data_IF_790609609735
#
_entry.id   IF_790609609735
#
_cell.length_a   1.000
_cell.length_b   1.000
_cell.length_c   1.000
_cell.angle_alpha   90.00
_cell.angle_beta   90.00
_cell.angle_gamma   90.00
#
_symmetry.space_group_name_H-M   'P 1'
#
loop_
_entity.id
_entity.type
_entity.pdbx_description
1 polymer ?
#
# COMPACT_ATOMS: atom_id res chain seq x y z
N UNK A 1 22.43 -20.07 -17.40
CA UNK A 1 21.31 -20.10 -17.91
C UNK A 1 20.10 -19.26 -17.01
N UNK A 2 19.53 -18.33 -17.80
CA UNK A 2 18.78 -17.52 -17.29
C UNK A 2 17.72 -17.01 -17.89
N UNK A 3 16.75 -16.36 -17.55
CA UNK A 3 15.26 -16.00 -17.92
C UNK A 3 14.66 -16.51 -18.82
N UNK A 4 14.53 -18.36 -18.35
CA UNK A 4 13.53 -19.25 -18.75
C UNK A 4 12.70 -19.76 -17.93
N UNK A 5 11.40 -20.07 -18.59
CA UNK A 5 10.33 -20.75 -17.97
C UNK A 5 10.47 -22.48 -18.26
N UNK A 6 11.03 -23.21 -17.35
CA UNK A 6 11.18 -24.27 -17.63
C UNK A 6 9.75 -25.17 -16.85
N UNK A 7 9.50 -25.96 -17.56
CA UNK A 7 7.77 -26.82 -16.84
C UNK A 7 7.97 -28.56 -17.58
N UNK A 8 6.87 -29.30 -16.53
CA UNK A 8 6.59 -30.51 -17.69
C UNK A 8 7.48 -31.21 -17.50
N UNK A 9 9.25 -31.37 -16.50
CA UNK A 9 10.21 -32.49 -17.28
C UNK A 9 10.15 -33.30 -16.97
N UNK A 10 10.97 -34.51 -16.18
CA UNK A 10 11.35 -35.36 -15.43
C UNK A 10 13.00 -34.25 -14.21
N UNK A 11 13.67 -33.67 -15.67
CA UNK A 11 14.60 -32.50 -14.63
C UNK A 11 14.33 -31.52 -15.71
N UNK A 12 13.86 -30.16 -14.73
CA UNK A 12 13.90 -28.94 -14.67
C UNK A 12 15.02 -28.45 -15.71
N UNK A 13 15.70 -28.53 -15.11
CA UNK A 13 17.81 -28.07 -15.29
C UNK A 13 18.31 -29.26 -14.73
N UNK A 14 19.27 -29.84 -15.94
CA UNK A 14 20.22 -30.45 -14.65
C UNK A 14 21.77 -29.63 -14.99
N UNK A 15 22.42 -29.92 -14.55
CA UNK A 15 23.57 -29.22 -13.89
C UNK A 15 25.17 -30.17 -14.29
N UNK A 16 25.77 -29.86 -15.04
CA UNK A 16 27.19 -31.10 -15.32
C UNK A 16 28.23 -30.16 -15.72
N UNK A 17 29.45 -29.99 -15.24
CA UNK A 17 30.49 -29.41 -15.26
C UNK A 17 30.61 -28.38 -14.45
N UNK A 18 31.97 -27.74 -14.26
CA UNK A 18 31.87 -26.68 -12.81
C UNK A 18 32.05 -24.90 -13.48
N UNK A 19 31.44 -23.95 -12.07
CA UNK A 19 31.04 -22.66 -12.81
C UNK A 19 30.27 -22.16 -13.46
N UNK A 20 29.21 -22.71 -13.13
CA UNK A 20 27.69 -22.90 -14.20
C UNK A 20 27.05 -21.16 -13.08
N UNK A 21 25.85 -20.29 -13.62
CA UNK A 21 25.62 -19.07 -13.32
C UNK A 21 24.15 -19.91 -13.95
N UNK A 22 22.84 -19.88 -12.48
CA UNK A 22 21.42 -19.98 -12.95
C UNK A 22 20.95 -18.97 -12.64
N UNK A 23 19.98 -18.12 -13.19
CA UNK A 23 19.47 -17.08 -12.21
C UNK A 23 18.53 -16.32 -13.18
N UNK A 24 17.03 -15.97 -12.46
CA UNK A 24 15.83 -15.44 -13.07
C UNK A 24 15.11 -16.14 -14.16
N UNK A 25 15.29 -17.70 -13.74
CA UNK A 25 14.26 -18.69 -14.34
C UNK A 25 13.09 -19.00 -13.34
N UNK A 26 12.10 -19.54 -14.35
CA UNK A 26 10.16 -19.99 -13.64
C UNK A 26 10.49 -21.34 -13.47
N UNK A 27 10.76 -22.61 -12.75
CA UNK A 27 11.00 -23.48 -12.92
C UNK A 27 9.89 -24.52 -11.91
N UNK A 28 9.35 -24.68 -12.93
CA UNK A 28 7.96 -25.15 -12.03
C UNK A 28 7.32 -26.95 -12.41
N UNK A 29 6.23 -27.66 -11.42
CA UNK A 29 5.87 -28.56 -12.60
C UNK A 29 6.77 -29.98 -13.18
N UNK A 30 8.08 -29.79 -12.86
CA UNK A 30 9.10 -31.20 -13.17
C UNK A 30 8.93 -31.45 -12.27
N UNK A 31 9.68 -32.92 -12.46
CA UNK A 31 10.16 -34.11 -11.47
C UNK A 31 10.92 -33.56 -10.34
N UNK A 32 12.59 -33.34 -11.00
CA UNK A 32 12.83 -32.60 -10.22
C UNK A 32 13.30 -30.86 -11.03
N UNK A 33 13.41 -29.79 -9.89
CA UNK A 33 13.67 -28.59 -10.30
C UNK A 33 15.00 -28.35 -10.83
N UNK A 34 15.76 -28.39 -10.32
CA UNK A 34 16.90 -28.32 -10.60
C UNK A 34 18.23 -29.21 -9.72
N UNK A 35 18.39 -30.21 -10.57
CA UNK A 35 19.21 -31.40 -10.55
C UNK A 35 20.93 -30.73 -10.34
N UNK A 36 22.28 -31.37 -9.10
CA UNK A 36 23.31 -30.69 -9.74
C UNK A 36 24.30 -31.58 -9.52
N UNK A 37 25.20 -31.69 -10.15
CA UNK A 37 26.00 -32.58 -9.98
C UNK A 37 27.76 -31.56 -10.21
N UNK A 38 27.96 -30.82 -9.60
CA UNK A 38 28.97 -29.54 -10.54
C UNK A 38 29.40 -28.84 -8.81
N UNK A 39 30.59 -28.25 -9.24
CA UNK A 39 31.18 -27.44 -8.36
C UNK A 39 30.93 -25.90 -8.60
N UNK A 40 30.73 -25.07 -7.52
CA UNK A 40 31.34 -23.63 -8.01
C UNK A 40 30.06 -22.93 -9.03
N UNK A 41 28.66 -23.93 -8.72
CA UNK A 41 27.25 -23.37 -9.38
C UNK A 41 26.65 -22.45 -8.37
N UNK A 42 26.11 -20.56 -9.01
CA UNK A 42 25.86 -19.82 -8.09
C UNK A 42 24.35 -20.18 -8.87
N UNK A 43 22.73 -19.66 -7.88
CA UNK A 43 21.64 -20.03 -8.53
C UNK A 43 21.09 -19.18 -7.11
N UNK A 44 20.79 -17.88 -8.05
CA UNK A 44 19.99 -16.44 -7.54
C UNK A 44 18.54 -16.43 -8.29
N UNK A 45 17.53 -15.70 -7.49
CA UNK A 45 16.71 -15.39 -8.27
C UNK A 45 15.98 -16.09 -9.15
N UNK A 46 15.54 -17.27 -8.60
CA UNK A 46 15.05 -18.27 -9.54
C UNK A 46 13.27 -18.68 -8.36
N UNK A 47 12.44 -18.49 -9.17
CA UNK A 47 11.03 -18.76 -8.50
C UNK A 47 10.90 -20.66 -8.90
N UNK A 48 11.36 -21.34 -7.97
CA UNK A 48 11.25 -22.64 -8.49
C UNK A 48 9.78 -23.34 -6.90
N UNK A 49 8.83 -23.93 -7.68
CA UNK A 49 7.49 -24.29 -7.20
C UNK A 49 7.16 -25.43 -7.98
N UNK A 50 6.05 -26.01 -7.20
CA UNK A 50 5.96 -27.40 -7.43
C UNK A 50 6.17 -28.12 -8.37
N UNK A 51 7.57 -28.56 -8.03
CA UNK A 51 8.33 -29.59 -8.50
C UNK A 51 7.99 -31.24 -7.89
N UNK A 52 7.35 -32.14 -7.88
CA UNK A 52 6.76 -32.71 -7.70
C UNK A 52 7.79 -33.68 -7.04
N UNK A 53 8.86 -34.22 -7.21
CA UNK A 53 10.51 -34.68 -6.17
C UNK A 53 10.70 -33.91 -5.49
N UNK A 54 11.70 -33.06 -5.53
CA UNK A 54 12.11 -31.93 -5.22
C UNK A 54 12.84 -30.36 -6.09
N UNK A 55 12.73 -29.41 -5.32
CA UNK A 55 12.83 -28.12 -5.99
C UNK A 55 14.03 -27.93 -6.19
N UNK A 56 15.27 -28.42 -5.52
CA UNK A 56 17.27 -28.46 -5.69
C UNK A 56 17.80 -30.09 -5.57
N UNK A 57 17.84 -30.39 -5.69
CA UNK A 57 18.83 -31.86 -5.75
C UNK A 57 20.32 -31.59 -5.93
N UNK A 58 20.86 -32.08 -4.93
CA UNK A 58 22.26 -31.70 -5.37
C UNK A 58 23.36 -32.86 -4.80
N UNK A 59 23.76 -33.40 -5.61
CA UNK A 59 24.89 -34.61 -5.04
C UNK A 59 26.52 -34.29 -5.25
N UNK A 60 27.25 -34.95 -4.44
CA UNK A 60 29.01 -34.22 -4.39
C UNK A 60 29.03 -32.94 -4.72
N UNK A 61 28.82 -32.30 -4.86
CA UNK A 61 29.15 -31.20 -5.28
C UNK A 61 29.29 -29.76 -4.08
N UNK A 62 30.57 -29.22 -4.52
CA UNK A 62 31.15 -28.29 -3.47
C UNK A 62 31.19 -26.16 -3.75
N UNK A 63 31.30 -26.04 -3.17
CA UNK A 63 31.15 -24.42 -3.30
C UNK A 63 30.55 -23.38 -4.35
N UNK A 64 29.35 -23.91 -3.87
CA UNK A 64 28.25 -23.43 -4.66
C UNK A 64 27.81 -22.23 -3.89
N UNK A 65 27.07 -21.12 -4.61
CA UNK A 65 25.93 -19.99 -3.81
C UNK A 65 24.74 -19.96 -3.51
N UNK A 66 23.89 -20.07 -3.43
CA UNK A 66 22.56 -19.90 -3.11
C UNK A 66 21.86 -18.96 -2.82
N UNK A 67 21.29 -17.90 -3.45
CA UNK A 67 20.56 -17.08 -2.35
C UNK A 67 19.62 -16.33 -3.43
N UNK A 68 18.14 -15.45 -2.71
CA UNK A 68 17.82 -14.79 -3.08
C UNK A 68 16.56 -15.76 -4.25
N UNK A 69 16.57 -17.27 -3.87
CA UNK A 69 15.50 -17.78 -4.73
C UNK A 69 14.69 -18.14 -3.92
N UNK A 70 13.13 -18.07 -4.48
CA UNK A 70 11.86 -18.54 -4.38
C UNK A 70 11.71 -20.15 -4.30
N UNK A 71 11.50 -21.10 -3.33
CA UNK A 71 11.56 -22.13 -3.07
C UNK A 71 10.15 -22.28 -2.28
N UNK A 72 9.13 -22.44 -3.15
CA UNK A 72 8.02 -23.29 -3.10
C UNK A 72 6.98 -24.94 -3.49
N UNK A 73 8.23 -25.59 -2.94
CA UNK A 73 7.29 -27.48 -3.24
C UNK A 73 7.32 -27.93 -1.78
N UNK A 74 7.24 -29.32 -2.10
CA UNK A 74 6.54 -30.44 -0.87
C UNK A 74 8.37 -30.60 -0.05
N UNK A 75 9.23 -30.66 -1.16
CA UNK A 75 10.43 -30.90 -0.51
C UNK A 75 11.09 -29.78 -1.42
N UNK A 76 11.82 -28.67 -0.14
CA UNK A 76 12.28 -27.95 -0.87
C UNK A 76 13.84 -27.92 -2.04
N UNK A 77 14.71 -28.26 -1.04
CA UNK A 77 16.01 -28.51 -1.25
C UNK A 77 16.67 -30.33 -0.32
N UNK A 78 17.08 -30.94 -0.80
CA UNK A 78 17.76 -32.13 -0.45
C UNK A 78 19.01 -32.59 -1.28
N UNK A 79 20.33 -32.17 -0.35
CA UNK A 79 21.85 -32.50 -0.72
C UNK A 79 22.68 -33.15 0.10
N UNK A 80 23.26 -33.90 -0.99
CA UNK A 80 24.30 -35.26 -0.31
C UNK A 80 25.61 -34.69 -0.34
N UNK A 81 26.20 -35.09 0.05
CA UNK A 81 27.91 -35.04 0.18
C UNK A 81 28.06 -33.45 -0.78
N UNK A 82 27.09 -32.75 -0.30
CA UNK A 82 27.45 -31.17 -0.72
C UNK A 82 27.18 -30.06 0.21
N UNK A 83 28.22 -28.92 -0.18
CA UNK A 83 28.46 -27.82 0.75
C UNK A 83 28.56 -26.72 0.09
N UNK A 84 27.30 -26.04 0.56
CA UNK A 84 26.88 -24.85 -0.61
C UNK A 84 26.87 -23.62 0.50
N UNK A 85 26.96 -22.53 0.33
CA UNK A 85 26.27 -21.38 0.74
C UNK A 85 24.80 -20.92 0.52
N UNK A 86 24.22 -20.77 1.40
CA UNK A 86 22.75 -20.60 1.14
C UNK A 86 22.00 -19.09 1.30
N UNK A 87 23.12 -18.36 1.54
CA UNK A 87 22.58 -16.68 1.61
C UNK A 87 23.91 -15.67 0.97
N UNK A 88 23.68 -14.84 0.89
CA UNK A 88 24.68 -13.65 0.56
C UNK A 88 25.71 -12.78 1.88
N UNK A 89 25.62 -12.08 1.86
CA UNK A 89 25.70 -11.05 2.86
C UNK A 89 24.64 -9.58 2.72
N UNK A 90 24.22 -9.33 3.88
CA UNK A 90 23.03 -8.52 3.84
C UNK A 90 23.50 -7.37 2.96
N UNK A 91 22.49 -6.79 2.39
CA UNK A 91 22.86 -5.68 1.47
C UNK A 91 21.11 -5.29 0.94
N UNK A 92 20.89 -3.84 1.02
CA UNK A 92 19.98 -3.25 -0.05
C UNK A 92 19.60 -3.33 -1.35
N UNK A 93 18.44 -3.66 -2.10
CA UNK A 93 18.30 -4.44 -3.16
C UNK A 93 16.86 -4.99 -2.46
N UNK A 94 15.54 -4.81 -3.95
CA UNK A 94 15.05 -5.73 -3.84
C UNK A 94 14.74 -7.49 -3.94
N UNK A 95 14.47 -8.22 -3.03
CA UNK A 95 14.51 -9.25 -2.84
C UNK A 95 13.31 -9.82 -3.90
N UNK A 96 13.71 -11.61 -3.65
CA UNK A 96 12.82 -12.13 -4.77
C UNK A 96 11.33 -12.23 -4.26
N UNK A 97 10.85 -11.37 -2.68
CA UNK A 97 9.74 -11.38 -2.19
C UNK A 97 9.05 -9.80 -2.36
N UNK A 98 10.23 -9.15 -3.27
CA UNK A 98 9.53 -7.58 -3.06
C UNK A 98 10.06 -6.67 -1.61
N UNK A 99 10.61 -7.65 -0.85
CA UNK A 99 11.25 -6.58 0.05
C UNK A 99 12.55 -5.81 -0.45
N UNK A 100 13.00 -4.64 0.36
CA UNK A 100 13.87 -4.02 0.22
C UNK A 100 15.47 -4.61 0.61
N UNK A 101 15.87 -5.52 1.09
CA UNK A 101 16.84 -5.79 1.62
C UNK A 101 17.06 -8.01 1.40
N UNK A 102 18.21 -7.77 0.37
CA UNK A 102 18.79 -9.14 0.03
C UNK A 102 19.56 -9.59 1.03
N UNK A 103 19.46 -11.46 1.60
CA UNK A 103 20.14 -11.85 2.16
C UNK A 103 20.35 -13.37 1.75
N UNK A 104 19.15 -14.38 1.80
CA UNK A 104 19.35 -15.50 1.72
C UNK A 104 17.74 -16.48 0.87
N UNK A 105 17.64 -17.21 0.81
CA UNK A 105 16.51 -17.77 0.32
C UNK A 105 15.11 -17.90 1.12
N UNK A 106 14.06 -17.39 0.01
CA UNK A 106 12.54 -17.81 0.40
C UNK A 106 11.92 -19.24 0.59
N UNK A 107 11.69 -20.31 1.69
CA UNK A 107 11.57 -21.23 2.15
C UNK A 107 9.95 -21.29 2.48
N UNK A 108 8.83 -21.20 1.12
CA UNK A 108 7.71 -21.91 1.41
C UNK A 108 6.97 -22.89 1.06
N UNK A 109 5.97 -23.79 2.24
CA UNK A 109 5.47 -24.49 0.87
C UNK A 109 4.31 -24.38 0.74
N UNK A 110 3.47 -25.51 -0.20
CA UNK A 110 2.31 -25.57 -0.56
C UNK A 110 1.22 -25.09 0.02
N UNK A 111 1.18 -25.62 1.68
CA UNK A 111 -0.10 -25.05 2.71
C UNK A 111 0.05 -24.16 3.62
N UNK A 112 1.02 -23.07 3.20
CA UNK A 112 1.13 -21.89 3.82
C UNK A 112 1.91 -22.16 4.97
N UNK A 113 2.82 -22.86 5.24
CA UNK A 113 3.48 -23.38 6.99
C UNK A 113 4.87 -23.07 6.67
N UNK A 114 5.10 -23.04 5.29
CA UNK A 114 6.72 -22.70 5.35
C UNK A 114 7.67 -21.79 6.45
N UNK A 115 8.58 -22.17 6.58
CA UNK A 115 9.51 -21.61 7.47
C UNK A 115 9.59 -20.01 7.21
N UNK A 116 9.77 -19.44 5.74
CA UNK A 116 9.75 -18.40 5.65
C UNK A 116 8.30 -17.28 5.57
N UNK A 117 7.27 -18.54 5.69
CA UNK A 117 6.03 -18.11 5.72
C UNK A 117 5.44 -17.67 7.43
N UNK A 118 6.22 -18.63 8.18
CA UNK A 118 5.76 -18.54 9.52
C UNK A 118 6.62 -18.30 10.51
N UNK A 119 8.08 -17.86 10.11
CA UNK A 119 9.43 -17.10 10.99
C UNK A 119 9.29 -15.58 11.73
N UNK A 120 9.56 -15.59 12.83
CA UNK A 120 9.40 -14.37 13.17
C UNK A 120 10.39 -12.93 12.17
N UNK A 121 10.49 -11.77 12.56
CA UNK A 121 11.53 -10.90 11.79
C UNK A 121 11.14 -9.69 13.05
N UNK A 122 12.71 -9.44 13.62
CA UNK A 122 12.40 -8.12 14.23
C UNK A 122 12.23 -6.89 13.07
N UNK A 123 12.15 -5.84 14.11
CA UNK A 123 11.84 -4.78 13.25
C UNK A 123 13.12 -3.94 12.42
N UNK A 124 13.66 -4.51 13.04
CA UNK A 124 15.28 -3.89 12.32
C UNK A 124 15.61 -4.58 11.20
N UNK A 125 15.03 -5.19 10.87
CA UNK A 125 15.05 -6.39 9.38
C UNK A 125 13.82 -7.22 9.16
N UNK A 126 12.59 -6.50 8.71
CA UNK A 126 11.32 -6.77 8.42
C UNK A 126 11.20 -7.92 7.23
N UNK A 127 12.40 -8.20 6.27
CA UNK A 127 12.58 -8.77 5.32
C UNK A 127 13.06 -9.95 5.05
N UNK A 128 13.96 -10.40 6.73
CA UNK A 128 14.33 -11.26 6.79
C UNK A 128 14.42 -12.11 8.22
N UNK A 129 13.90 -13.32 8.44
CA UNK A 129 13.45 -13.91 9.07
C UNK A 129 14.79 -13.84 10.50
N UNK A 130 13.93 -14.12 11.93
CA UNK A 130 15.30 -14.16 12.73
C UNK A 130 16.12 -15.48 13.00
N UNK A 131 15.48 -16.53 12.82
CA UNK A 131 16.44 -17.51 12.91
C UNK A 131 16.48 -18.38 11.49
N UNK A 132 17.33 -18.84 11.82
CA UNK A 132 18.04 -19.45 10.62
C UNK A 132 17.56 -20.96 9.98
N UNK A 133 17.58 -21.30 8.61
CA UNK A 133 17.08 -22.40 8.21
C UNK A 133 17.94 -23.24 7.76
N UNK A 134 18.07 -24.53 8.20
CA UNK A 134 19.04 -25.47 8.66
C UNK A 134 18.14 -26.41 7.04
N UNK A 135 19.02 -26.44 6.15
CA UNK A 135 18.68 -27.59 5.01
C UNK A 135 19.09 -29.04 5.39
N UNK A 136 20.47 -29.18 5.78
CA UNK A 136 21.13 -30.27 5.91
C UNK A 136 22.51 -29.98 6.82
N UNK A 137 23.09 -30.65 7.15
CA UNK A 137 24.27 -30.90 8.01
C UNK A 137 25.19 -29.75 7.12
N UNK A 138 26.03 -29.47 7.92
CA UNK A 138 27.01 -28.46 7.41
C UNK A 138 25.91 -26.99 6.03
N UNK A 139 24.73 -27.25 5.94
CA UNK A 139 24.03 -26.42 4.98
C UNK A 139 22.97 -25.91 5.67
N UNK A 140 23.34 -24.71 5.81
CA UNK A 140 22.45 -23.55 6.59
C UNK A 140 22.12 -22.75 5.71
N UNK A 141 20.80 -21.87 5.80
CA UNK A 141 20.84 -20.23 5.17
C UNK A 141 20.86 -19.43 6.55
N UNK A 142 21.63 -18.88 6.87
CA UNK A 142 21.78 -17.65 7.85
C UNK A 142 20.93 -16.82 7.74
N UNK A 143 20.33 -16.19 6.61
CA UNK A 143 19.36 -15.34 6.66
C UNK A 143 18.22 -15.23 5.68
N UNK A 144 17.47 -16.48 6.15
CA UNK A 144 16.33 -16.34 5.30
C UNK A 144 14.94 -15.31 5.28
N UNK A 145 14.83 -15.33 3.84
CA UNK A 145 13.77 -13.97 3.72
C UNK A 145 12.56 -14.46 4.55
N UNK A 146 12.08 -13.12 4.80
CA UNK A 146 10.86 -13.16 5.86
C UNK A 146 9.57 -12.83 4.57
N UNK A 147 9.03 -13.88 4.47
CA UNK A 147 7.39 -13.71 2.93
C UNK A 147 6.53 -12.83 3.79
N UNK A 148 6.59 -11.92 3.08
CA UNK A 148 5.37 -10.86 3.17
C UNK A 148 4.36 -11.27 3.86
N UNK A 149 3.83 -11.24 5.08
CA UNK A 149 2.37 -11.54 5.46
C UNK A 149 1.58 -10.51 5.63
N UNK A 150 0.50 -11.59 4.52
CA UNK A 150 -0.43 -10.10 4.11
C UNK A 150 -1.19 -9.55 5.34
N UNK A 151 -0.96 -9.60 6.07
CA UNK A 151 -1.49 -9.04 7.83
C UNK A 151 -0.64 -7.95 8.23
N UNK A 152 0.21 -7.50 7.68
CA UNK A 152 1.23 -6.54 8.15
C UNK A 152 0.91 -5.72 7.45
N UNK A 153 0.56 -5.09 6.43
CA UNK A 153 -0.27 -3.95 5.92
C UNK A 153 -1.27 -3.48 7.23
N UNK A 154 -0.95 -3.40 8.14
CA UNK A 154 -1.98 -2.90 9.16
C UNK A 154 -3.18 -1.95 8.81
N UNK A 155 -3.88 -2.38 8.64
CA UNK A 155 -5.25 -1.59 7.70
C UNK A 155 -6.14 -0.80 9.07
N UNK A 156 -6.31 0.19 8.73
CA UNK A 156 -6.99 1.07 9.71
C UNK A 156 -8.45 1.48 9.11
N UNK A 157 -9.48 2.23 10.11
CA UNK A 157 -10.59 1.79 9.14
C UNK A 157 -10.71 3.78 8.92
N UNK A 158 -11.11 4.08 8.31
CA UNK A 158 -11.38 5.48 8.02
C UNK A 158 -12.64 5.65 7.76
N UNK A 159 -13.89 5.83 9.15
CA UNK A 159 -15.05 6.08 9.10
C UNK A 159 -15.37 7.66 8.61
N UNK A 160 -16.47 7.76 7.75
CA UNK A 160 -16.83 8.97 7.34
C UNK A 160 -18.10 8.93 7.73
N UNK A 161 -18.69 10.29 8.25
CA UNK A 161 -20.08 10.08 8.72
C UNK A 161 -20.33 11.59 8.05
N UNK A 162 -22.09 11.21 7.76
CA UNK A 162 -22.71 12.09 7.34
C UNK A 162 -23.62 12.93 8.46
N UNK A 163 -23.62 14.20 8.10
CA UNK A 163 -24.72 14.99 8.96
C UNK A 163 -25.55 15.51 7.93
N UNK A 164 -26.70 16.08 8.40
CA UNK A 164 -27.81 17.04 7.35
C UNK A 164 -28.40 16.53 5.99
N UNK A 165 -28.17 15.21 5.94
CA UNK A 165 -29.12 14.56 5.01
C UNK A 165 -30.39 13.83 5.33
N UNK A 166 -31.24 13.57 4.92
CA UNK A 166 -32.41 13.19 5.46
C UNK A 166 -32.10 11.48 5.46
N UNK A 167 -32.90 10.79 6.42
CA UNK A 167 -33.08 9.49 6.76
C UNK A 167 -33.11 8.41 4.98
N UNK A 168 -32.24 7.46 4.73
CA UNK A 168 -32.40 6.81 4.09
C UNK A 168 -31.80 6.97 2.32
N UNK A 169 -31.27 8.33 3.20
CA UNK A 169 -30.84 8.75 1.39
C UNK A 169 -29.18 8.47 1.51
N UNK A 170 -29.09 7.83 -0.05
CA UNK A 170 -28.14 7.00 -0.39
C UNK A 170 -26.82 8.66 -0.78
N UNK A 171 -25.61 8.69 -0.16
CA UNK A 171 -24.17 9.23 -0.71
C UNK A 171 -23.31 8.70 -0.94
N UNK A 172 -21.83 9.70 -1.52
CA UNK A 172 -20.79 8.61 -2.06
C UNK A 172 -19.76 9.09 -1.79
N UNK A 173 -18.84 8.31 -1.30
CA UNK A 173 -17.30 8.67 -1.03
C UNK A 173 -16.48 8.03 -2.17
N UNK A 174 -15.87 8.91 -2.59
CA UNK A 174 -14.76 8.43 -3.70
C UNK A 174 -13.29 8.29 -2.61
N UNK A 175 -12.41 7.58 -2.45
CA UNK A 175 -11.55 7.01 -1.89
C UNK A 175 -10.56 6.71 -2.47
N UNK A 176 -9.19 7.41 -2.91
CA UNK A 176 -7.86 6.69 -3.76
C UNK A 176 -8.74 6.80 -5.35
N UNK A 177 -9.40 7.12 -5.80
CA UNK A 177 -10.20 7.00 -6.87
C UNK A 177 -11.18 5.48 -7.41
N UNK A 178 -11.63 5.05 -5.87
CA UNK A 178 -12.82 4.41 -5.92
C UNK A 178 -13.82 4.69 -5.06
N UNK A 179 -15.11 4.17 -5.58
CA UNK A 179 -16.64 4.95 -5.31
C UNK A 179 -16.96 4.04 -4.03
N UNK A 180 -17.64 4.95 -3.07
CA UNK A 180 -18.57 3.82 -2.23
C UNK A 180 -19.51 4.88 -1.81
N UNK A 181 -20.88 3.47 -1.44
CA UNK A 181 -21.76 4.68 -1.24
C UNK A 181 -22.54 3.96 0.64
N UNK A 182 -23.59 4.20 0.78
CA UNK A 182 -24.07 3.83 1.67
C UNK A 182 -25.25 4.76 1.57
N UNK A 183 -26.65 4.10 2.55
CA UNK A 183 -27.98 4.75 2.90
C UNK A 183 -27.78 5.01 3.93
N UNK A 184 -27.04 5.11 5.32
CA UNK A 184 -26.55 4.94 6.34
C UNK A 184 -25.91 6.12 6.89
N UNK A 185 -25.60 6.46 8.28
CA UNK A 185 -25.35 8.05 8.34
C UNK A 185 -23.68 7.88 8.17
N UNK A 186 -23.07 6.08 7.91
CA UNK A 186 -21.94 6.58 8.28
C UNK A 186 -21.33 5.38 6.69
N UNK A 187 -20.11 5.58 6.48
CA UNK A 187 -19.40 4.75 5.39
C UNK A 187 -17.56 4.22 5.96
N UNK A 188 -17.75 3.39 6.35
CA UNK A 188 -16.49 2.86 6.96
C UNK A 188 -15.57 1.71 5.85
N UNK A 189 -14.19 2.33 5.69
CA UNK A 189 -13.54 2.05 4.98
C UNK A 189 -12.26 1.03 5.01
N UNK A 190 -11.72 0.26 4.75
CA UNK A 190 -9.99 -0.36 5.47
C UNK A 190 -9.36 0.49 4.23
N UNK A 191 -8.25 1.19 5.16
CA UNK A 191 -6.82 1.15 4.07
C UNK A 191 -5.83 1.14 4.82
N UNK A 192 -4.51 1.08 4.26
CA UNK A 192 -2.96 1.34 4.58
C UNK A 192 -3.00 2.31 5.09
N UNK A 193 -2.08 2.63 6.02
CA UNK A 193 -0.84 3.73 6.77
C UNK A 193 -1.05 4.64 5.46
N UNK A 194 -1.18 5.40 5.29
CA UNK A 194 -1.26 6.86 4.29
C UNK A 194 -1.67 7.98 4.29
N UNK A 195 -1.43 8.71 3.02
CA UNK A 195 -2.09 9.67 2.49
C UNK A 195 -3.48 9.45 1.72
N UNK A 196 -4.40 9.35 1.83
CA UNK A 196 -5.50 9.27 1.12
C UNK A 196 -6.63 10.09 0.61
N UNK A 197 -6.62 10.30 -0.80
CA UNK A 197 -7.37 11.56 -1.03
C UNK A 197 -8.71 11.03 -1.19
N UNK A 198 -9.39 12.15 -0.72
CA UNK A 198 -11.20 11.35 -0.52
C UNK A 198 -11.74 12.74 -1.50
N UNK A 199 -13.32 12.43 -2.49
CA UNK A 199 -14.07 13.46 -2.59
C UNK A 199 -15.69 12.66 -2.31
N UNK A 200 -16.41 13.64 -1.86
CA UNK A 200 -17.76 13.84 -1.39
C UNK A 200 -18.17 13.86 -2.90
N UNK A 201 -19.34 13.14 -3.48
CA UNK A 201 -20.04 13.19 -4.43
C UNK A 201 -21.06 13.91 -4.40
N UNK A 202 -21.53 14.65 -5.55
CA UNK A 202 -22.98 15.31 -5.53
C UNK A 202 -24.01 14.74 -5.04
N UNK A 203 -24.49 15.35 -3.95
CA UNK A 203 -25.63 14.89 -3.89
C UNK A 203 -27.14 15.95 -4.45
N UNK A 204 -27.82 15.49 -4.73
CA UNK A 204 -29.35 16.18 -5.10
C UNK A 204 -29.47 16.80 -4.29
N UNK A 205 -29.36 18.80 -4.95
CA UNK A 205 -30.60 19.73 -3.43
C UNK A 205 -29.56 20.02 -2.28
N UNK A 206 -27.97 19.54 -2.45
CA UNK A 206 -27.32 19.14 -1.13
C UNK A 206 -25.91 19.84 -1.67
N UNK A 207 -25.22 20.47 -0.72
CA UNK A 207 -23.58 20.10 -0.38
C UNK A 207 -22.42 19.81 0.43
N UNK A 208 -21.65 19.17 0.13
CA UNK A 208 -21.03 18.86 1.05
C UNK A 208 -20.02 19.42 1.75
N UNK A 209 -19.69 19.63 3.04
CA UNK A 209 -18.60 20.54 3.88
C UNK A 209 -17.72 19.49 4.60
N UNK A 210 -16.42 18.92 4.16
CA UNK A 210 -15.74 19.44 3.08
C UNK A 210 -16.29 18.62 1.43
N UNK A 211 -16.26 19.05 0.93
CA UNK A 211 -16.37 18.26 -0.42
C UNK A 211 -15.00 17.29 -1.28
N UNK A 212 -13.82 17.58 -0.77
CA UNK A 212 -12.77 16.82 -0.72
C UNK A 212 -11.66 17.37 0.59
N UNK A 213 -10.62 15.99 0.44
CA UNK A 213 -9.59 16.49 1.12
C UNK A 213 -8.78 15.58 1.16
N UNK A 214 -7.28 15.29 2.21
CA UNK A 214 -6.36 14.58 2.03
C UNK A 214 -6.44 14.19 3.69
N UNK A 215 -6.97 12.85 4.13
CA UNK A 215 -6.73 12.14 5.21
C UNK A 215 -5.51 11.06 5.62
N UNK A 216 -4.41 11.63 6.47
CA UNK A 216 -3.44 11.04 6.98
C UNK A 216 -3.68 10.07 7.94
N UNK A 217 -3.71 8.90 7.76
CA UNK A 217 -3.81 7.50 8.05
C UNK A 217 -2.41 7.08 8.83
N UNK A 218 -2.58 7.18 10.33
CA UNK A 218 -1.75 6.59 11.30
C UNK A 218 -2.31 5.36 12.17
N UNK A 219 -3.16 5.83 12.14
CA UNK A 219 -4.58 4.76 13.09
C UNK A 219 -6.10 5.13 12.19
N UNK A 220 -7.31 4.04 13.10
CA UNK A 220 -8.53 4.10 12.92
C UNK A 220 -8.90 6.29 13.07
N UNK A 221 -9.79 6.59 12.05
CA UNK A 221 -9.93 7.88 12.02
C UNK A 221 -11.52 7.39 11.62
N UNK A 222 -12.13 9.25 11.80
CA UNK A 222 -13.69 9.74 11.38
C UNK A 222 -12.79 10.83 10.52
N UNK A 223 -13.92 10.63 9.81
CA UNK A 223 -14.13 12.69 8.77
C UNK A 223 -15.50 12.56 8.90
N UNK A 224 -16.39 13.58 9.48
CA UNK A 224 -17.61 14.43 9.52
C UNK A 224 -17.82 15.18 8.45
N UNK A 225 -18.87 14.73 7.62
CA UNK A 225 -19.10 15.68 6.14
C UNK A 225 -20.27 16.41 6.64
N UNK A 226 -20.62 17.07 6.36
CA UNK A 226 -21.82 18.29 6.72
C UNK A 226 -22.13 18.44 5.59
N UNK A 227 -23.92 18.00 5.51
CA UNK A 227 -24.45 18.06 3.88
C UNK A 227 -25.65 19.10 4.30
N UNK A 228 -25.50 20.12 3.40
CA UNK A 228 -26.05 21.57 3.54
C UNK A 228 -27.31 21.54 2.69
N UNK A 229 -28.58 21.80 2.62
CA UNK A 229 -29.26 21.89 1.53
C UNK A 229 -29.07 23.29 1.03
N UNK A 230 -28.99 22.98 -0.93
CA UNK A 230 -29.07 24.56 -1.44
C UNK A 230 -30.43 25.63 -1.11
N UNK A 231 -31.09 25.50 -0.46
CA UNK A 231 -32.30 26.20 -0.42
C UNK A 231 -32.15 27.12 0.46
N UNK A 232 -31.41 26.43 1.84
CA UNK A 232 -30.94 27.56 2.83
C UNK A 232 -29.77 28.06 2.47
N UNK A 233 -29.04 27.85 1.90
CA UNK A 233 -27.49 28.05 1.41
C UNK A 233 -28.38 29.73 0.08
N UNK A 234 -29.57 29.70 -0.33
CA UNK A 234 -30.05 30.30 -1.31
C UNK A 234 -30.56 31.46 -0.42
N UNK A 235 -30.96 31.01 0.58
CA UNK A 235 -31.75 32.14 1.15
C UNK A 235 -30.64 32.74 2.51
N UNK A 236 -29.51 32.40 2.31
CA UNK A 236 -28.60 32.90 3.29
C UNK A 236 -27.90 34.41 2.33
N UNK A 237 -27.71 33.29 0.83
CA UNK A 237 -26.97 34.54 0.20
C UNK A 237 -27.76 35.52 -0.03
N UNK A 238 -28.95 35.29 0.02
CA UNK A 238 -30.19 36.76 -1.04
C UNK A 238 -30.86 37.47 0.66
N UNK A 239 -30.45 37.06 1.22
CA UNK A 239 -30.34 37.84 2.87
C UNK A 239 -28.94 38.39 3.18
N UNK A 240 -27.93 38.09 2.55
CA UNK A 240 -26.38 38.75 2.76
C UNK A 240 -26.65 39.72 1.68
N UNK A 241 -27.48 39.80 0.38
CA UNK A 241 -27.62 40.29 -0.70
C UNK A 241 -27.98 41.40 -0.12
N UNK A 242 -29.57 41.23 0.30
CA UNK A 242 -30.19 41.98 0.70
C UNK A 242 -29.87 43.34 1.98
N UNK A 243 -29.11 42.76 2.91
CA UNK A 243 -28.53 43.15 3.94
C UNK A 243 -27.73 44.25 2.95
N UNK A 244 -26.79 43.86 2.01
CA UNK A 244 -25.66 44.68 1.23
C UNK A 244 -26.22 45.99 0.57
N UNK A 245 -27.64 45.33 0.39
CA UNK A 245 -28.21 46.46 -0.30
C UNK A 245 -28.41 47.56 0.60
N UNK A 246 -29.14 47.31 1.47
CA UNK A 246 -29.47 48.68 2.76
C UNK A 246 -28.05 48.66 3.21
N UNK A 247 -26.77 48.38 3.11
CA UNK A 247 -26.08 49.32 3.59
C UNK A 247 -25.30 50.10 2.64
N UNK A 248 -25.83 49.91 1.20
CA UNK A 248 -25.43 50.91 0.28
C UNK A 248 -26.81 52.12 0.36
N UNK A 249 -27.73 51.94 0.48
CA UNK A 249 -29.24 52.89 0.37
C UNK A 249 -28.46 53.91 2.15
N UNK A 250 -27.80 53.62 3.09
CA UNK A 250 -27.30 54.23 4.21
C UNK A 250 -26.10 55.20 3.81
N UNK A 251 -25.72 55.89 2.95
CA UNK A 251 -25.59 57.12 3.22
C UNK A 251 -26.25 58.00 1.66
N UNK A 252 -27.52 57.83 2.13
CA UNK A 252 -28.19 59.21 1.63
C UNK A 252 -29.08 60.36 2.65
N UNK A 253 -29.68 59.63 3.65
CA UNK A 253 -30.35 60.21 4.54
C UNK A 253 -29.45 61.35 5.59
N UNK A 254 -28.39 61.36 5.83
CA UNK A 254 -27.78 62.25 6.73
C UNK A 254 -26.82 63.83 5.79
N UNK A 255 -26.61 63.73 4.53
CA UNK A 255 -26.32 64.73 3.69
C UNK A 255 -27.43 65.99 3.47
N UNK A 256 -28.75 65.32 3.45
CA UNK A 256 -29.74 66.56 2.89
C UNK A 256 -29.93 67.44 4.17
N UNK A 257 -29.93 67.21 5.73
CA UNK A 257 -30.03 67.88 6.53
C UNK A 257 -29.20 68.92 6.94
N UNK A 258 -27.72 68.93 6.57
CA UNK A 258 -26.78 69.56 7.17
C UNK A 258 -26.29 70.27 6.09
N UNK A 259 -27.01 70.35 5.23
CA UNK A 259 -26.33 71.32 4.15
C UNK A 259 -28.11 72.58 4.31
N UNK A 260 -28.77 72.18 5.09
CA UNK A 260 -30.37 73.07 5.31
C UNK A 260 -29.37 73.88 6.60
N UNK A 261 -29.09 73.37 7.11
CA UNK A 261 -28.82 74.21 8.50
C UNK A 261 -27.31 75.16 8.21
N UNK A 262 -26.86 74.66 7.07
CA UNK A 262 -25.72 75.55 6.93
C UNK A 262 -25.87 76.55 6.14
N UNK A 263 -26.77 76.07 5.00
CA UNK A 263 -27.46 77.45 3.98
C UNK A 263 -28.22 78.62 5.16
N UNK A 264 -29.19 78.36 6.08
CA UNK A 264 -29.85 78.68 7.38
C UNK A 264 -29.02 79.69 7.72
N UNK A 265 -28.09 79.23 8.51
CA UNK A 265 -26.66 80.08 9.27
C UNK A 265 -25.10 81.16 8.40
N UNK A 266 -25.20 81.02 7.43
CA UNK A 266 -24.93 81.76 6.42
C UNK A 266 -25.28 83.04 5.80
N UNK A 267 -26.96 82.52 5.97
CA UNK A 267 -28.12 83.94 4.95
C UNK A 267 -28.18 84.49 6.67
N UNK A 268 -28.42 84.65 7.25
CA UNK A 268 -28.13 85.18 8.76
C UNK A 268 -26.90 86.01 9.06
N UNK A 269 -26.15 85.79 8.49
CA UNK A 269 -24.38 86.58 8.81
C UNK A 269 -23.82 87.59 7.99
N UNK A 270 -25.01 87.70 7.19
CA UNK A 270 -24.62 89.11 5.86
C UNK A 270 -25.43 90.19 6.03
N UNK A 271 -26.42 90.44 7.03
CA UNK A 271 -26.90 92.10 7.26
C UNK A 271 -26.98 92.14 8.90
N UNK A 272 -25.64 92.73 8.90
CA UNK A 272 -25.56 93.98 9.50
C UNK A 272 -24.14 94.93 9.45
#
# INVERSE_FOLDING_TARGET
MNNNIIYNNRYGIGVSGDNNIIYNNLIYNNGYGISISSNKTSIYNNLIYNNEMVGLYSYNSYDGLVYNNLFNNTINAEVYFTIFKWNSSLRYGINILGGNIIGGNAWLNPNDTGFSQTCLSSNVKADICDNVYSIWVNNTDFLPLKYPQESEYKTYNITFEEIGLPKDTTWYVTLDNVTNFSNSSRIVLKVSKGSHLYIINQVNDYFSVPSTGIIVVTGNTTRIITFIPLAHAKLSLSTLLQSIKIINYLPFITIGLVIIVLVVALVKKKKI
#
